data_IF_357144324667
#
_entry.id   IF_357144324667
#
_cell.length_a   1.000
_cell.length_b   1.000
_cell.length_c   1.000
_cell.angle_alpha   90.00
_cell.angle_beta   90.00
_cell.angle_gamma   90.00
#
_symmetry.space_group_name_H-M   'P 1'
#
loop_
_entity.id
_entity.type
_entity.pdbx_description
1 polymer ?
#
# COMPACT_ATOMS: atom_id res chain seq x y z
N UNK A 1 11.15 10.58 11.83
CA UNK A 1 11.83 9.57 10.80
C UNK A 1 10.80 8.50 10.64
N UNK A 2 10.09 8.18 9.20
CA UNK A 2 9.34 7.17 9.03
C UNK A 2 10.10 5.59 8.45
N UNK A 3 10.61 4.70 9.29
CA UNK A 3 11.60 3.48 8.90
C UNK A 3 11.04 2.33 8.03
N UNK A 4 10.42 2.96 7.48
CA UNK A 4 9.86 1.98 5.90
C UNK A 4 9.96 2.39 4.83
N UNK A 5 10.90 2.28 4.00
CA UNK A 5 10.89 2.30 2.38
C UNK A 5 10.52 1.65 1.56
N UNK A 6 9.49 1.34 1.00
CA UNK A 6 9.43 0.36 -0.12
C UNK A 6 9.83 0.71 -1.37
N UNK A 7 10.06 -0.54 -2.34
CA UNK A 7 10.82 -0.71 -3.04
C UNK A 7 9.61 -1.00 -4.58
N UNK A 8 9.56 -0.07 -5.52
CA UNK A 8 8.84 -0.78 -6.40
C UNK A 8 9.02 -1.20 -7.76
N UNK A 9 9.22 -2.26 -8.87
CA UNK A 9 9.27 -3.10 -9.52
C UNK A 9 10.26 -2.13 -10.45
N UNK A 10 10.18 -0.91 -10.37
CA UNK A 10 11.29 0.05 -11.49
C UNK A 10 12.72 0.27 -10.49
N UNK A 11 12.88 -0.22 -9.11
CA UNK A 11 13.60 0.10 -8.05
C UNK A 11 13.79 1.67 -7.35
N UNK A 12 12.47 1.85 -7.87
CA UNK A 12 12.47 3.44 -7.15
C UNK A 12 11.84 3.17 -5.41
N UNK A 13 12.34 4.15 -4.72
CA UNK A 13 12.19 3.87 -3.34
C UNK A 13 10.89 4.83 -3.09
N UNK A 14 9.69 4.61 -2.09
CA UNK A 14 8.98 5.27 -1.79
C UNK A 14 9.10 5.74 -0.19
N UNK A 15 8.83 6.01 0.67
CA UNK A 15 8.18 6.76 1.83
C UNK A 15 6.32 6.34 1.68
N UNK A 16 6.34 5.76 2.94
CA UNK A 16 4.72 5.38 2.81
C UNK A 16 4.03 6.02 4.33
N UNK A 17 3.48 7.16 4.42
CA UNK A 17 2.57 7.34 5.37
C UNK A 17 0.81 7.59 5.31
N UNK A 18 0.41 6.89 6.36
CA UNK A 18 -1.12 7.56 6.84
C UNK A 18 -1.11 8.24 7.61
N UNK A 19 -2.38 9.17 7.05
CA UNK A 19 -3.11 10.08 7.71
C UNK A 19 -4.65 9.82 8.22
N UNK A 20 -4.83 9.52 9.03
CA UNK A 20 -6.17 9.13 9.63
C UNK A 20 -7.07 10.01 10.51
N UNK A 21 -8.51 10.09 9.82
CA UNK A 21 -9.29 10.95 10.26
C UNK A 21 -10.34 10.37 10.88
N UNK A 22 -11.29 11.23 12.43
CA UNK A 22 -12.70 10.27 12.30
C UNK A 22 -13.69 9.53 11.02
N UNK A 23 -13.41 9.98 9.78
CA UNK A 23 -14.12 9.79 9.14
C UNK A 23 -13.52 9.26 8.05
N UNK A 24 -12.68 9.70 7.42
CA UNK A 24 -11.67 8.71 6.32
C UNK A 24 -10.17 8.69 6.79
N UNK A 25 -9.38 7.73 5.74
CA UNK A 25 -8.05 8.02 5.83
C UNK A 25 -7.39 7.89 4.54
N UNK A 26 -6.20 9.12 4.58
CA UNK A 26 -5.68 9.20 3.74
C UNK A 26 -3.92 7.84 3.55
N UNK A 27 -3.74 7.32 2.37
CA UNK A 27 -2.68 6.70 2.73
C UNK A 27 -1.53 7.54 1.58
N UNK A 28 -0.66 8.09 1.69
CA UNK A 28 0.35 8.70 0.90
C UNK A 28 1.26 7.93 0.79
N UNK A 29 1.68 7.80 -0.46
CA UNK A 29 3.34 7.27 -0.90
C UNK A 29 4.43 8.66 -1.27
N UNK A 30 5.65 8.93 -1.58
CA UNK A 30 6.69 10.15 -1.97
C UNK A 30 7.24 8.97 -2.29
N UNK A 31 7.51 9.37 -3.45
CA UNK A 31 9.13 9.03 -4.69
C UNK A 31 10.17 9.77 -3.86
N UNK A 32 11.00 8.73 -3.27
CA UNK A 32 12.00 9.58 -2.83
C UNK A 32 13.24 10.24 -3.92
N UNK A 33 12.80 9.61 -4.70
CA UNK A 33 13.90 10.17 -6.25
C UNK A 33 13.43 11.16 -6.70
N UNK A 34 11.85 11.10 -6.61
CA UNK A 34 11.63 12.38 -7.67
C UNK A 34 10.86 13.36 -7.07
N UNK A 35 10.76 13.57 -5.59
CA UNK A 35 9.43 13.73 -5.22
C UNK A 35 8.00 13.44 -5.42
N UNK A 36 7.99 12.54 -6.47
CA UNK A 36 6.20 12.46 -7.06
C UNK A 36 5.56 11.64 -5.81
N UNK A 37 4.20 12.47 -5.79
CA UNK A 37 3.11 12.35 -4.85
C UNK A 37 2.59 11.78 -5.58
N UNK A 38 1.74 10.30 -3.85
CA UNK A 38 0.91 9.33 -5.04
C UNK A 38 -0.32 8.87 -3.76
N UNK A 39 -1.94 9.06 -3.86
CA UNK A 39 -2.59 9.19 -2.88
C UNK A 39 -3.52 8.26 -2.61
N UNK A 40 -4.29 7.74 -1.87
CA UNK A 40 -5.74 6.73 -1.91
C UNK A 40 -6.25 7.28 -0.63
N UNK A 41 -7.68 7.70 -0.87
CA UNK A 41 -8.48 7.96 -0.31
C UNK A 41 -9.62 6.36 0.27
N UNK A 42 -9.26 5.94 1.28
CA UNK A 42 -9.55 5.10 2.27
C UNK A 42 -10.90 5.20 3.33
N UNK A 43 -12.17 4.94 3.00
CA UNK A 43 -13.42 5.23 3.91
C UNK A 43 -14.17 3.94 3.98
N UNK A 44 -15.03 4.05 5.05
CA UNK A 44 -16.05 2.73 5.54
C UNK A 44 -16.82 2.18 3.91
N UNK A 45 -17.08 3.03 3.22
CA UNK A 45 -17.80 2.84 2.12
C UNK A 45 -16.72 1.85 1.48
N UNK A 46 -15.32 2.08 0.93
CA UNK A 46 -14.84 1.96 -0.07
C UNK A 46 -13.75 1.33 0.33
N UNK A 47 -13.37 0.54 1.35
CA UNK A 47 -12.41 -0.34 1.95
C UNK A 47 -12.50 -1.59 1.89
N UNK A 48 -14.16 -2.07 1.40
CA UNK A 48 -14.98 -3.52 1.08
C UNK A 48 -14.03 -3.58 -0.72
N UNK A 49 -14.24 -2.68 -1.18
CA UNK A 49 -13.60 -2.56 -2.52
C UNK A 49 -12.28 -3.03 -2.91
N UNK A 50 -11.49 -2.69 -1.76
CA UNK A 50 -10.04 -2.33 -2.05
C UNK A 50 -9.66 -4.11 -1.75
N UNK A 51 -10.78 -5.02 -1.25
CA UNK A 51 -10.27 -6.51 -0.62
C UNK A 51 -10.11 -7.27 -2.11
N UNK A 52 -9.01 -8.21 -2.35
CA UNK A 52 -8.86 -8.61 -3.62
C UNK A 52 -9.06 -9.85 -3.46
N UNK A 53 -9.94 -10.75 -2.47
CA UNK A 53 -10.73 -11.88 -2.35
C UNK A 53 -11.80 -12.03 -1.25
N UNK A 54 -12.75 -12.69 -1.67
CA UNK A 54 -13.89 -12.53 -0.63
C UNK A 54 -14.60 -14.23 -0.07
N UNK A 55 -13.65 -14.96 0.11
CA UNK A 55 -13.64 -16.55 0.50
C UNK A 55 -13.94 -16.65 1.87
N UNK A 56 -14.66 -17.71 2.40
CA UNK A 56 -15.56 -17.62 3.71
C UNK A 56 -14.45 -17.99 4.22
N UNK A 57 -13.20 -18.10 4.90
CA UNK A 57 -12.00 -18.60 5.75
C UNK A 57 -11.10 -17.51 5.62
N UNK A 58 -11.58 -16.33 4.94
CA UNK A 58 -10.56 -15.28 4.94
C UNK A 58 -10.63 -14.11 6.37
N UNK A 59 -9.85 -13.24 6.12
CA UNK A 59 -9.87 -12.42 7.75
C UNK A 59 -10.80 -11.27 7.20
N UNK A 60 -11.95 -11.40 8.16
CA UNK A 60 -13.05 -10.53 7.86
C UNK A 60 -13.02 -9.49 8.63
N UNK A 61 -12.51 -8.41 8.22
CA UNK A 61 -12.62 -6.94 8.61
C UNK A 61 -13.31 -6.22 7.88
N UNK A 62 -14.56 -6.87 7.72
CA UNK A 62 -15.48 -6.13 6.50
C UNK A 62 -16.26 -4.62 7.11
N UNK A 63 -15.64 -3.48 6.91
CA UNK A 63 -16.59 -2.14 7.58
C UNK A 63 -15.44 -1.78 8.19
N UNK A 64 -14.57 -2.24 9.29
CA UNK A 64 -13.59 -1.58 10.16
C UNK A 64 -12.85 -0.83 9.57
N UNK A 65 -12.85 0.12 8.66
CA UNK A 65 -11.74 0.85 7.74
C UNK A 65 -10.47 1.20 8.88
N UNK A 66 -11.25 1.54 10.22
CA UNK A 66 -9.88 2.03 10.90
C UNK A 66 -9.06 0.89 11.45
N UNK A 67 -9.96 -0.38 11.64
CA UNK A 67 -8.97 -1.39 11.94
C UNK A 67 -7.67 -1.70 11.20
N UNK A 68 -8.05 -1.74 9.12
CA UNK A 68 -7.27 -1.68 8.21
C UNK A 68 -6.04 -1.10 8.70
N UNK A 69 -6.19 0.39 8.79
CA UNK A 69 -5.67 1.23 8.73
C UNK A 69 -4.51 1.44 10.03
N UNK A 70 -5.29 0.85 11.16
CA UNK A 70 -4.39 0.98 11.92
C UNK A 70 -3.47 -0.43 11.87
N UNK A 71 -3.73 -1.34 11.50
CA UNK A 71 -2.68 -2.88 11.03
C UNK A 71 -1.97 -1.91 10.01
N UNK A 72 -2.13 -1.34 8.84
CA UNK A 72 -1.06 -0.23 8.00
C UNK A 72 -0.32 0.63 8.76
N UNK A 73 -0.87 1.02 9.43
CA UNK A 73 0.38 1.89 10.60
C UNK A 73 1.03 1.14 11.51
N UNK A 74 0.83 0.57 12.21
CA UNK A 74 1.65 -0.82 12.83
C UNK A 74 2.36 -1.48 12.14
N UNK A 75 2.28 -1.91 10.63
CA UNK A 75 3.21 -2.02 9.86
C UNK A 75 4.62 -1.24 9.17
N UNK A 76 3.80 0.22 8.93
CA UNK A 76 5.06 1.25 8.83
C UNK A 76 5.55 1.92 9.78
N UNK A 77 5.26 1.06 11.70
CA UNK A 77 5.93 1.79 12.43
C UNK A 77 7.14 0.78 12.37
N UNK A 78 7.19 -0.84 11.95
CA UNK A 78 7.88 -1.58 12.28
C UNK A 78 7.86 -2.60 12.91
N UNK A 79 6.14 -1.93 14.09
CA UNK A 79 5.83 -2.92 15.16
C UNK A 79 5.40 -4.17 14.63
N UNK A 80 4.73 -3.81 13.82
CA UNK A 80 3.92 -5.64 13.04
C UNK A 80 5.04 -5.90 11.89
N UNK A 81 6.23 -6.31 12.45
CA UNK A 81 7.84 -6.67 11.69
C UNK A 81 7.23 -7.81 10.44
N UNK A 82 7.87 -7.72 9.24
CA UNK A 82 8.03 -8.91 8.35
C UNK A 82 8.47 -10.26 9.66
N UNK A 83 7.50 -11.01 9.83
CA UNK A 83 7.53 -12.13 10.82
C UNK A 83 8.62 -13.09 9.97
N UNK A 84 9.78 -12.92 10.21
CA UNK A 84 10.73 -13.73 9.41
C UNK A 84 11.48 -14.96 9.85
N UNK A 85 11.09 -16.09 8.68
CA UNK A 85 11.89 -17.31 8.99
C UNK A 85 11.33 -18.30 10.17
N UNK A 86 9.78 -19.12 10.21
CA UNK A 86 9.76 -19.81 10.01
C UNK A 86 8.16 -20.33 9.50
N UNK A 87 8.27 -20.75 8.74
CA UNK A 87 6.82 -21.42 8.02
C UNK A 87 6.38 -21.82 9.65
N UNK A 88 5.31 -21.59 10.37
CA UNK A 88 4.84 -21.89 11.40
C UNK A 88 3.45 -21.21 11.10
N UNK A 89 2.24 -22.01 10.43
CA UNK A 89 1.40 -21.77 10.25
C UNK A 89 0.32 -21.05 11.02
N UNK A 90 0.53 -20.93 12.38
CA UNK A 90 -0.06 -19.96 13.60
C UNK A 90 0.52 -18.79 13.73
N UNK A 91 1.37 -18.27 13.59
CA UNK A 91 2.35 -16.63 13.38
C UNK A 91 1.47 -15.39 12.68
N UNK A 92 1.32 -14.81 13.52
CA UNK A 92 0.35 -13.55 12.74
C UNK A 92 1.62 -12.46 12.25
N UNK A 93 1.45 -12.30 10.62
CA UNK A 93 2.08 -11.53 10.00
C UNK A 93 1.63 -10.37 8.97
N UNK A 94 2.29 -9.18 8.66
CA UNK A 94 1.70 -8.49 7.67
C UNK A 94 3.41 -8.31 6.93
N UNK A 95 2.45 -7.46 5.76
CA UNK A 95 3.67 -7.44 4.36
C UNK A 95 3.12 -6.02 3.50
N UNK A 96 3.76 -5.59 3.18
CA UNK A 96 3.56 -4.45 2.59
C UNK A 96 4.26 -4.01 0.97
N UNK A 97 4.27 -4.32 0.11
CA UNK A 97 4.83 -4.45 -1.49
C UNK A 97 3.72 -3.02 -2.19
N UNK A 98 4.53 -2.78 -3.34
CA UNK A 98 4.00 -1.91 -4.53
C UNK A 98 4.14 -2.54 -5.29
N UNK A 99 2.64 -3.32 -6.12
CA UNK A 99 2.59 -3.49 -7.56
C UNK A 99 2.23 -2.53 -8.66
N UNK A 100 3.48 -2.23 -9.77
CA UNK A 100 2.70 -1.39 -10.59
C UNK A 100 2.48 -2.38 -12.14
N UNK A 101 1.01 -1.90 -12.83
CA UNK A 101 0.90 -2.57 -13.72
C UNK A 101 1.04 -2.13 -14.87
N UNK A 102 1.62 -2.56 -16.30
CA UNK A 102 1.02 -2.10 -17.19
C UNK A 102 1.58 -0.57 -17.35
N UNK A 103 1.80 0.11 -16.53
CA UNK A 103 1.57 2.23 -16.87
C UNK A 103 2.41 2.44 -15.50
N UNK A 104 3.20 3.69 -15.59
CA UNK A 104 3.80 4.26 -15.27
C UNK A 104 2.94 5.01 -14.14
N UNK A 105 1.52 5.01 -14.34
CA UNK A 105 0.70 6.03 -14.01
C UNK A 105 -0.21 5.10 -13.40
N UNK A 106 -0.17 3.79 -12.90
CA UNK A 106 -0.69 2.71 -12.05
C UNK A 106 -0.29 1.79 -11.40
N UNK A 107 -0.36 2.81 -10.32
CA UNK A 107 0.44 1.81 -8.95
C UNK A 107 -0.61 1.51 -7.60
N UNK A 108 -0.21 0.43 -7.50
CA UNK A 108 -0.65 -0.57 -6.09
C UNK A 108 -0.52 -0.56 -5.00
N UNK A 109 -0.74 0.25 -3.52
CA UNK A 109 0.05 -0.49 -2.74
C UNK A 109 -0.50 -1.66 -2.12
N UNK A 110 0.13 -2.86 -1.44
CA UNK A 110 -1.30 -3.88 -1.14
C UNK A 110 -0.36 -4.42 0.24
N UNK A 111 -1.28 -4.72 0.60
CA UNK A 111 -1.24 -4.85 2.24
C UNK A 111 -2.08 -6.54 2.22
N UNK A 112 -1.31 -7.65 2.68
CA UNK A 112 -1.39 -9.22 2.55
C UNK A 112 -1.09 -9.29 4.46
N UNK A 113 -1.66 -10.11 5.29
CA UNK A 113 -1.67 -9.93 6.43
C UNK A 113 -2.41 -11.67 7.00
N UNK A 114 -1.62 -12.42 8.00
CA UNK A 114 -2.76 -13.36 8.27
C UNK A 114 -2.45 -12.76 9.77
N UNK A 115 -3.74 -12.66 10.46
CA UNK A 115 -4.31 -12.67 11.81
C UNK A 115 -5.12 -13.93 12.70
N UNK A 116 -4.91 -14.31 13.99
CA UNK A 116 -5.52 -15.59 14.13
C UNK A 116 -5.64 -16.85 13.18
N UNK A 117 -4.41 -16.86 12.25
CA UNK A 117 -4.95 -18.07 11.61
C UNK A 117 -5.34 -17.53 9.79
N UNK A 118 -5.66 -16.52 10.05
CA UNK A 118 -7.17 -15.55 9.22
C UNK A 118 -5.99 -15.36 8.02
N UNK A 119 -6.11 -14.96 6.71
CA UNK A 119 -5.58 -14.17 5.72
C UNK A 119 -6.42 -13.37 5.01
N UNK A 120 -5.99 -11.94 5.08
CA UNK A 120 -6.74 -11.06 4.40
C UNK A 120 -5.86 -10.06 3.52
N UNK A 121 -6.32 -9.47 2.52
CA UNK A 121 -5.62 -9.07 1.20
C UNK A 121 -5.96 -7.65 0.76
N UNK A 122 -5.44 -6.89 1.09
CA UNK A 122 -5.89 -5.40 0.27
C UNK A 122 -4.74 -4.66 -0.65
N UNK A 123 -5.54 -4.09 -1.46
CA UNK A 123 -5.23 -3.56 -2.70
C UNK A 123 -4.81 -2.23 -3.06
N UNK A 124 -4.41 -0.98 -2.44
CA UNK A 124 -5.14 0.26 -2.39
C UNK A 124 -4.45 0.92 -3.77
N UNK A 125 -5.79 1.52 -4.59
CA UNK A 125 -5.08 1.96 -6.10
C UNK A 125 -4.51 3.57 -5.72
N UNK A 126 -3.56 3.78 -5.88
CA UNK A 126 -2.92 4.44 -5.98
C UNK A 126 -2.79 5.59 -6.92
N UNK A 127 -2.81 7.25 -6.73
CA UNK A 127 -3.71 7.59 -7.68
C UNK A 127 -2.04 8.68 -7.84
N UNK A 128 -1.68 9.55 -8.61
CA UNK A 128 -0.75 10.48 -8.33
C UNK A 128 -1.11 11.89 -8.29
N UNK A 129 -0.88 12.72 -7.45
CA UNK A 129 -1.13 14.02 -6.75
C UNK A 129 -1.30 15.02 -7.69
N UNK A 130 -0.22 14.99 -8.30
CA UNK A 130 0.13 15.76 -9.88
C UNK A 130 0.88 14.84 -11.13
N UNK A 131 0.10 14.61 -12.12
CA UNK A 131 0.20 13.46 -13.23
C UNK A 131 1.52 14.49 -13.82
N UNK A 132 1.78 15.34 -14.04
CA UNK A 132 2.72 16.23 -15.12
C UNK A 132 4.06 15.63 -14.94
N UNK A 133 4.40 16.00 -13.72
CA UNK A 133 5.89 15.67 -13.91
C UNK A 133 6.19 13.85 -14.15
N UNK A 134 5.31 13.02 -13.53
CA UNK A 134 5.40 11.71 -14.21
C UNK A 134 5.40 11.70 -15.55
N UNK A 135 4.55 12.69 -16.71
CA UNK A 135 4.36 12.87 -17.76
C UNK A 135 5.66 13.50 -18.51
N UNK A 136 6.60 14.39 -18.13
CA UNK A 136 7.69 14.68 -18.34
C UNK A 136 8.70 13.45 -18.75
N UNK A 137 8.46 13.02 -17.42
CA UNK A 137 9.94 11.96 -17.62
C UNK A 137 9.55 10.97 -18.48
N UNK A 138 8.19 10.54 -18.74
CA UNK A 138 7.35 9.06 -19.39
C UNK A 138 8.38 9.84 -20.73
N UNK A 139 7.81 11.05 -21.38
CA UNK A 139 8.20 11.27 -22.49
C UNK A 139 9.41 12.12 -23.27
N UNK A 140 10.65 12.72 -21.83
CA UNK A 140 11.99 12.63 -21.94
C UNK A 140 13.16 11.97 -22.30
N UNK A 141 12.63 10.88 -22.21
CA UNK A 141 13.66 9.77 -22.63
C UNK A 141 13.49 9.37 -24.17
N UNK A 142 12.45 9.96 -25.40
CA UNK A 142 12.44 9.58 -26.56
C UNK A 142 12.80 11.26 -27.39
N UNK A 143 14.09 11.62 -27.22
CA UNK A 143 14.65 12.15 -27.56
C UNK A 143 16.15 12.04 -28.03
N UNK A 144 16.06 11.14 -28.97
CA UNK A 144 17.42 10.95 -29.63
C UNK A 144 17.30 10.01 -31.02
N UNK A 145 16.65 10.46 -31.76
CA UNK A 145 16.65 10.05 -33.39
C UNK A 145 16.15 11.00 -34.15
#
# INVERSE_FOLDING_TARGET
>A
MSPFTLTAPNKDKFSCEVETTAVDSIIRLVNQNTGDKWNCHVTAANINFFRANKKHNELQLGGLHHVVLAILQEVLKGSLGPITSSYIPSKDWCTLSLKQKYSTYFMKLKLECQIGGKRGTWSFPMNPEDPRPIYKQTLGGQVNG
#
